data_IF_629857865550
#
_entry.id   IF_629857865550
#
_cell.length_a   1.000
_cell.length_b   1.000
_cell.length_c   1.000
_cell.angle_alpha   90.00
_cell.angle_beta   90.00
_cell.angle_gamma   90.00
#
_symmetry.space_group_name_H-M   'P 1'
#
loop_
_entity.id
_entity.type
_entity.pdbx_description
1 polymer ?
#
# COMPACT_ATOMS: atom_id res chain seq x y z
N UNK A 1 9.04 6.72 5.25
CA UNK A 1 9.28 6.11 6.43
C UNK A 1 10.69 5.29 6.54
N UNK A 2 11.56 5.48 7.47
CA UNK A 2 12.02 4.64 7.55
C UNK A 2 12.58 3.95 9.43
N UNK A 3 12.59 2.72 9.14
CA UNK A 3 12.94 2.72 10.83
C UNK A 3 13.80 1.86 10.89
N UNK A 4 15.04 2.29 12.00
CA UNK A 4 15.97 1.92 12.27
C UNK A 4 15.99 1.01 13.77
N UNK A 5 17.02 -0.09 13.62
CA UNK A 5 17.08 -0.54 14.52
C UNK A 5 17.96 0.02 16.02
N UNK A 6 18.32 -0.86 16.92
CA UNK A 6 19.06 -0.29 18.55
C UNK A 6 20.35 0.29 18.19
N UNK A 7 20.91 -0.03 16.76
CA UNK A 7 22.10 0.29 16.45
C UNK A 7 22.27 1.31 15.33
N UNK A 8 20.89 2.00 14.96
CA UNK A 8 20.80 2.82 14.27
C UNK A 8 21.60 2.59 12.83
N UNK A 9 20.63 1.30 12.57
CA UNK A 9 20.62 0.78 11.02
C UNK A 9 19.82 0.88 10.35
N UNK A 10 19.32 0.86 9.07
CA UNK A 10 17.53 0.85 8.60
C UNK A 10 17.37 -0.78 8.51
N UNK A 11 15.99 -1.31 9.31
CA UNK A 11 15.72 -2.08 9.00
C UNK A 11 14.35 -2.28 8.70
N UNK A 12 13.82 -0.88 8.29
CA UNK A 12 12.50 -0.94 7.27
C UNK A 12 12.33 0.20 6.35
N UNK A 13 12.20 0.40 5.36
CA UNK A 13 11.65 1.14 4.38
C UNK A 13 10.04 1.13 3.93
N UNK A 14 9.13 1.86 3.88
CA UNK A 14 8.05 1.81 3.32
C UNK A 14 7.61 3.28 2.43
N UNK A 15 7.08 3.42 1.55
CA UNK A 15 6.21 4.92 0.77
C UNK A 15 5.10 4.30 0.80
N UNK A 16 4.47 6.38 0.72
CA UNK A 16 3.30 6.30 0.24
C UNK A 16 3.30 7.07 -0.46
N UNK A 17 2.33 7.22 -1.76
CA UNK A 17 1.97 8.42 -2.83
C UNK A 17 1.13 8.75 -2.87
N UNK A 18 0.35 9.89 -2.79
CA UNK A 18 -0.59 10.30 -3.58
C UNK A 18 -0.70 11.21 -4.58
N UNK A 19 -1.89 10.29 -5.47
CA UNK A 19 -2.20 10.45 -6.80
C UNK A 19 -3.47 11.40 -6.40
N UNK A 20 -3.75 12.31 -7.50
CA UNK A 20 -5.01 12.94 -8.02
C UNK A 20 -5.35 12.44 -9.09
N UNK A 21 -6.32 11.45 -9.51
CA UNK A 21 -7.26 11.22 -10.31
C UNK A 21 -8.10 11.45 -10.26
N UNK A 22 -8.85 12.73 -10.07
CA UNK A 22 -10.30 13.46 -10.33
C UNK A 22 -11.09 13.34 -11.48
N UNK A 23 -10.03 13.20 -12.69
CA UNK A 23 -10.35 13.60 -14.17
C UNK A 23 -10.24 12.14 -14.83
N UNK A 24 -9.44 10.91 -14.51
CA UNK A 24 -9.23 9.71 -14.43
C UNK A 24 -9.31 8.34 -13.80
N UNK A 25 -8.54 7.20 -13.68
CA UNK A 25 -8.65 6.21 -13.36
C UNK A 25 -7.43 5.61 -12.80
N UNK A 26 -7.04 4.67 -12.06
CA UNK A 26 -6.19 4.06 -11.59
C UNK A 26 -5.59 2.85 -12.34
N UNK A 27 -6.61 2.52 -13.62
CA UNK A 27 -6.22 1.79 -14.90
C UNK A 27 -5.33 2.84 -15.41
N UNK A 28 -6.03 3.51 -16.04
CA UNK A 28 -5.07 4.70 -17.09
C UNK A 28 -4.07 5.50 -16.41
N UNK A 29 -4.32 5.29 -15.39
CA UNK A 29 -2.67 5.98 -14.40
C UNK A 29 -1.41 4.89 -15.05
N UNK A 30 -2.23 3.66 -14.26
CA UNK A 30 -0.48 2.55 -14.24
C UNK A 30 -0.69 2.94 -15.57
N UNK A 31 -1.78 2.26 -16.65
CA UNK A 31 -1.16 2.64 -18.48
C UNK A 31 -0.58 3.41 -18.75
N UNK A 32 -0.56 4.86 -18.09
CA UNK A 32 -0.06 5.73 -18.81
C UNK A 32 1.59 6.43 -18.25
N UNK A 33 1.71 5.06 -17.44
CA UNK A 33 3.44 5.10 -16.83
C UNK A 33 3.47 6.32 -15.68
N UNK A 34 2.11 6.90 -15.63
CA UNK A 34 2.69 8.50 -14.86
C UNK A 34 2.79 7.66 -13.41
N UNK A 35 2.71 6.32 -12.62
CA UNK A 35 2.72 5.94 -11.77
C UNK A 35 4.18 5.88 -11.18
N UNK A 36 5.17 5.26 -12.52
CA UNK A 36 6.48 4.70 -12.35
C UNK A 36 7.31 6.24 -12.67
N UNK A 37 6.59 7.19 -13.99
CA UNK A 37 7.79 8.33 -14.28
C UNK A 37 6.82 9.55 -14.16
N UNK A 38 7.72 10.71 -13.77
CA UNK A 38 7.02 11.78 -13.35
C UNK A 38 7.14 12.75 -14.69
N UNK A 39 7.39 12.20 -15.94
CA UNK A 39 6.88 12.67 -17.38
C UNK A 39 7.65 11.07 -18.65
N UNK A 40 6.60 10.32 -18.41
CA UNK A 40 7.04 9.21 -19.02
C UNK A 40 7.34 9.66 -20.35
N UNK A 41 6.45 10.51 -21.45
CA UNK A 41 6.87 10.93 -22.41
C UNK A 41 8.56 11.27 -22.65
N UNK A 42 9.36 11.37 -21.65
CA UNK A 42 10.60 11.97 -21.78
C UNK A 42 11.48 10.74 -20.65
N UNK A 43 10.87 10.14 -20.26
CA UNK A 43 11.56 9.06 -19.21
C UNK A 43 11.31 7.89 -19.16
N UNK A 44 10.21 7.17 -19.83
CA UNK A 44 10.45 5.95 -20.19
C UNK A 44 11.28 5.49 -21.68
N UNK A 45 11.34 4.35 -21.42
CA UNK A 45 11.88 3.55 -22.53
C UNK A 45 10.67 3.47 -23.71
N UNK A 46 10.80 3.53 -24.80
CA UNK A 46 9.60 3.26 -25.78
C UNK A 46 9.10 2.03 -25.70
N UNK A 47 9.77 1.16 -25.04
CA UNK A 47 9.38 -0.24 -25.15
C UNK A 47 8.39 -0.86 -23.67
N UNK A 48 8.87 0.31 -22.66
CA UNK A 48 8.16 0.13 -21.66
C UNK A 48 6.65 0.07 -21.16
N UNK A 49 6.18 -0.72 -20.76
CA UNK A 49 4.46 -0.83 -20.60
C UNK A 49 4.05 -1.47 -19.43
N UNK A 50 2.65 -0.79 -19.20
CA UNK A 50 1.87 -1.29 -18.00
C UNK A 50 0.68 -1.67 -18.83
N UNK A 51 -0.02 -2.97 -18.55
CA UNK A 51 -1.50 -3.26 -18.81
C UNK A 51 -2.33 -3.29 -17.40
N UNK A 52 -3.41 -2.85 -17.28
CA UNK A 52 -4.18 -3.02 -15.99
C UNK A 52 -5.38 -3.60 -15.85
N UNK A 53 -5.63 -5.28 -16.40
CA UNK A 53 -6.60 -5.84 -16.44
C UNK A 53 -7.72 -6.09 -15.66
N UNK A 54 -7.80 -5.36 -14.39
CA UNK A 54 -8.40 -4.95 -13.20
C UNK A 54 -9.53 -4.50 -12.81
N UNK A 55 -10.75 -5.26 -13.01
CA UNK A 55 -12.08 -4.24 -13.53
C UNK A 55 -12.38 -3.32 -12.18
N UNK A 56 -11.89 -3.52 -11.31
CA UNK A 56 -12.27 -2.35 -10.27
C UNK A 56 -11.36 -1.33 -10.38
N UNK A 57 -9.78 -1.16 -10.67
CA UNK A 57 -9.11 -0.54 -11.32
C UNK A 57 -9.77 0.81 -12.02
N UNK A 58 -10.28 0.22 -12.97
CA UNK A 58 -11.91 1.74 -13.88
C UNK A 58 -12.26 2.18 -12.66
N UNK A 59 -13.05 2.05 -11.51
CA UNK A 59 -13.40 3.02 -10.55
C UNK A 59 -13.09 3.49 -9.58
N UNK A 60 -11.56 3.39 -8.90
CA UNK A 60 -10.87 4.06 -8.26
C UNK A 60 -10.21 5.08 -9.19
N UNK A 61 -10.41 6.28 -8.57
CA UNK A 61 -10.43 7.48 -8.76
C UNK A 61 -10.61 8.56 -7.47
N UNK A 62 -10.09 10.22 -7.85
CA UNK A 62 -10.40 10.87 -6.66
C UNK A 62 -8.84 11.02 -6.32
N UNK A 63 -8.80 11.41 -5.09
CA UNK A 63 -7.18 11.13 -4.45
C UNK A 63 -7.16 9.56 -4.07
N UNK A 64 -6.15 9.19 -4.34
CA UNK A 64 -5.58 7.75 -4.53
C UNK A 64 -4.38 7.69 -3.84
N UNK A 65 -4.18 6.96 -2.17
CA UNK A 65 -3.08 6.77 -1.94
C UNK A 65 -2.69 5.58 -2.45
N UNK A 66 -1.01 5.63 -2.93
CA UNK A 66 -0.65 4.06 -3.25
C UNK A 66 -0.11 3.64 -1.99
N UNK A 67 0.24 2.44 -1.65
CA UNK A 67 1.31 2.07 -0.49
C UNK A 67 1.87 1.30 -1.19
N UNK A 68 3.17 1.54 -1.13
CA UNK A 68 4.38 0.62 -2.01
C UNK A 68 6.07 0.79 -1.18
N UNK A 69 6.79 0.44 -1.78
CA UNK A 69 8.09 0.48 -1.82
C UNK A 69 8.61 -0.13 -0.45
N UNK A 70 8.35 -0.85 -0.47
CA UNK A 70 8.05 -1.94 1.14
C UNK A 70 9.49 -2.44 1.28
N UNK A 71 10.16 -2.21 1.93
CA UNK A 71 11.36 -3.23 2.19
C UNK A 71 11.80 -3.47 4.20
N UNK A 72 11.84 -4.40 4.53
CA UNK A 72 12.28 -5.36 5.85
C UNK A 72 13.31 -6.07 5.65
N UNK A 73 14.13 -5.77 6.49
CA UNK A 73 15.69 -6.46 6.44
C UNK A 73 15.28 -7.94 7.39
N UNK A 74 16.08 -8.63 6.91
CA UNK A 74 15.20 -10.15 6.75
C UNK A 74 15.16 -10.77 8.17
N UNK A 75 15.58 -10.24 9.07
CA UNK A 75 15.53 -10.47 10.42
C UNK A 75 14.43 -10.34 10.86
N UNK A 76 13.83 -9.09 10.43
CA UNK A 76 12.81 -8.63 11.01
C UNK A 76 10.93 -9.58 10.57
N UNK A 77 11.55 -10.34 9.53
CA UNK A 77 10.78 -10.96 8.95
C UNK A 77 10.25 -12.28 9.36
N UNK A 78 8.29 -12.46 9.54
CA UNK A 78 7.79 -13.85 9.69
C UNK A 78 7.65 -13.41 11.36
N UNK A 79 7.50 -12.06 12.09
CA UNK A 79 7.43 -11.19 12.95
C UNK A 79 5.78 -10.56 12.95
N UNK A 80 5.40 -10.16 13.37
CA UNK A 80 4.49 -9.15 13.56
C UNK A 80 4.70 -7.59 12.92
N UNK A 81 5.69 -7.46 12.46
CA UNK A 81 6.31 -6.28 11.84
C UNK A 81 5.78 -5.75 10.76
N UNK A 82 5.54 -6.62 9.67
CA UNK A 82 4.96 -5.78 8.37
C UNK A 82 3.31 -5.64 8.34
N UNK A 83 2.60 -6.13 9.58
CA UNK A 83 1.22 -5.87 10.07
C UNK A 83 1.28 -4.57 10.77
N UNK A 84 2.03 -4.36 11.68
CA UNK A 84 2.05 -2.98 12.35
C UNK A 84 2.43 -2.19 11.13
N UNK A 85 3.71 -2.05 10.42
CA UNK A 85 3.87 -1.02 9.69
C UNK A 85 3.05 -0.76 8.87
N UNK A 86 2.16 -1.82 8.14
CA UNK A 86 1.09 -1.20 7.41
C UNK A 86 -0.22 -0.53 8.13
N UNK A 87 -0.56 -0.67 9.16
CA UNK A 87 -1.18 -0.08 10.16
C UNK A 87 -0.85 1.58 10.39
N UNK A 88 0.46 1.34 10.59
CA UNK A 88 1.23 3.05 10.54
C UNK A 88 1.30 3.78 9.43
N UNK A 89 1.94 2.88 8.13
CA UNK A 89 1.40 4.18 6.98
C UNK A 89 0.06 4.03 6.68
N UNK A 90 -0.83 3.18 7.01
CA UNK A 90 -2.46 3.37 7.19
C UNK A 90 -3.07 4.51 7.46
N UNK A 91 -2.78 5.07 9.14
CA UNK A 91 -2.97 6.23 10.18
C UNK A 91 -2.03 7.49 8.74
N UNK A 92 -0.96 6.91 9.21
CA UNK A 92 0.06 8.47 8.45
C UNK A 92 -0.92 8.72 7.05
N UNK A 93 -1.14 7.98 6.12
CA UNK A 93 -2.31 8.52 5.19
C UNK A 93 -3.37 8.70 4.58
N UNK A 94 -3.98 8.39 6.07
CA UNK A 94 -5.70 8.87 6.05
C UNK A 94 -4.64 10.14 7.35
N UNK A 95 -4.26 10.73 7.80
CA UNK A 95 -4.44 11.64 8.81
C UNK A 95 -3.55 12.97 7.87
N UNK A 96 -2.62 12.34 6.96
CA UNK A 96 -2.29 13.98 6.05
C UNK A 96 -3.33 13.92 4.62
N UNK A 97 -4.05 13.08 4.39
CA UNK A 97 -4.57 12.77 3.04
C UNK A 97 -6.28 12.92 2.99
N UNK A 98 -6.75 12.09 4.13
CA UNK A 98 -8.10 11.17 3.68
C UNK A 98 -8.17 10.89 2.52
N UNK A 99 -7.64 9.56 1.67
CA UNK A 99 -7.90 9.80 0.42
C UNK A 99 -9.30 8.74 0.12
N UNK A 100 -9.54 8.40 -0.82
CA UNK A 100 -10.84 8.75 -1.36
C UNK A 100 -10.82 6.84 -1.21
N UNK A 101 -9.52 6.07 -2.09
CA UNK A 101 -8.69 5.13 -1.90
C UNK A 101 -7.93 4.93 -1.19
N UNK A 102 -7.11 3.67 -0.83
CA UNK A 102 -5.76 3.55 -0.55
C UNK A 102 -5.50 2.07 -1.62
N UNK A 103 -4.40 2.05 -2.41
CA UNK A 103 -4.07 0.70 -3.06
C UNK A 103 -2.72 0.60 -3.13
N UNK A 104 -2.68 -0.78 -3.24
CA UNK A 104 -1.15 -1.51 -3.34
C UNK A 104 -1.05 -2.42 -4.54
N UNK A 105 -0.22 -2.39 -4.77
CA UNK A 105 0.41 -3.58 -6.27
C UNK A 105 1.03 -4.26 -5.33
N UNK A 106 0.98 -5.60 -4.57
CA UNK A 106 1.59 -6.66 -4.15
C UNK A 106 1.79 -7.74 -5.00
N UNK A 107 3.41 -8.83 -5.02
CA UNK A 107 3.07 -9.67 -5.95
C UNK A 107 2.35 -10.93 -5.48
N UNK A 108 2.00 -11.45 -7.06
CA UNK A 108 0.95 -12.28 -6.81
C UNK A 108 1.39 -13.78 -5.39
N UNK A 109 2.40 -13.87 -5.37
CA UNK A 109 2.72 -15.05 -4.39
C UNK A 109 2.29 -14.69 -2.82
N UNK A 110 1.98 -13.51 -2.79
CA UNK A 110 1.13 -13.19 -1.48
C UNK A 110 0.04 -13.45 -1.42
N UNK A 111 -0.75 -13.65 -2.18
CA UNK A 111 -2.17 -14.30 -2.01
C UNK A 111 -1.73 -15.40 -1.83
N UNK A 112 -1.22 -16.35 -2.50
CA UNK A 112 -1.24 -17.77 -1.71
C UNK A 112 -0.58 -17.88 -0.34
N UNK A 113 -0.30 -17.13 0.45
CA UNK A 113 0.03 -17.16 1.25
C UNK A 113 -0.85 -16.54 2.53
N UNK A 114 -1.60 -15.94 1.96
CA UNK A 114 -2.96 -15.22 2.90
C UNK A 114 -2.09 -13.75 3.70
N UNK A 115 -1.12 -13.49 3.69
CA UNK A 115 -0.46 -12.79 4.10
C UNK A 115 -1.26 -10.59 3.58
N UNK A 116 -1.86 -11.37 2.44
CA UNK A 116 -2.59 -9.69 2.45
C UNK A 116 -4.04 -9.16 3.50
N UNK A 117 -4.54 -10.54 3.78
CA UNK A 117 -5.28 -10.65 5.01
C UNK A 117 -5.13 -10.29 6.10
N UNK A 118 -3.80 -10.62 6.17
CA UNK A 118 -2.76 -9.94 7.81
C UNK A 118 -2.49 -8.46 7.40
N UNK A 119 -2.62 -8.50 6.12
CA UNK A 119 -2.08 -6.75 6.45
C UNK A 119 -3.37 -5.94 6.10
N UNK A 120 -4.61 -6.40 6.04
CA UNK A 120 -5.80 -5.99 6.45
C UNK A 120 -6.48 -5.18 5.21
N UNK A 121 -6.00 -5.46 3.97
CA UNK A 121 -6.48 -5.23 2.92
C UNK A 121 -7.68 -6.14 2.63
N UNK A 122 -8.94 -5.35 2.21
CA UNK A 122 -10.29 -6.15 2.31
C UNK A 122 -10.92 -6.60 0.79
N UNK A 123 -9.96 -5.89 0.00
CA UNK A 123 -9.93 -6.33 -1.30
C UNK A 123 -9.09 -6.64 -2.03
N UNK A 124 -9.38 -7.90 -2.48
CA UNK A 124 -7.91 -8.18 -4.00
C UNK A 124 -8.41 -8.72 -5.47
N UNK A 125 -7.55 -8.52 -6.54
CA UNK A 125 -7.94 -9.11 -7.83
C UNK A 125 -7.03 -8.70 -8.51
N UNK A 126 -6.12 -10.09 -9.38
CA UNK A 126 -5.35 -10.30 -10.11
C UNK A 126 -5.88 -9.29 -11.82
N UNK A 127 -3.79 -8.90 -11.98
CA UNK A 127 -4.24 -7.73 -13.20
C UNK A 127 -4.14 -6.53 -12.73
N UNK A 128 -3.60 -6.00 -11.34
CA UNK A 128 -3.33 -4.79 -11.42
C UNK A 128 -2.48 -4.08 -12.12
N UNK A 129 -1.03 -4.74 -12.10
CA UNK A 129 -0.44 -3.78 -12.99
C UNK A 129 0.79 -5.40 -13.45
N UNK A 130 0.54 -5.46 -14.79
CA UNK A 130 1.46 -6.37 -15.77
C UNK A 130 2.38 -5.47 -16.52
N UNK A 131 3.26 -5.07 -15.79
CA UNK A 131 4.64 -4.34 -16.20
C UNK A 131 5.77 -4.29 -16.55
N UNK A 132 5.92 -3.46 -17.66
CA UNK A 132 7.66 -4.42 -18.21
C UNK A 132 8.43 -2.94 -18.12
N UNK A 133 9.22 -3.28 -17.78
CA UNK A 133 10.39 -1.64 -17.61
C UNK A 133 11.70 -1.79 -17.85
N UNK A 134 12.36 -1.38 -19.29
CA UNK A 134 13.40 -2.28 -19.71
C UNK A 134 14.75 -1.86 -19.05
N UNK A 135 14.73 -0.10 -18.80
CA UNK A 135 16.13 0.17 -18.26
C UNK A 135 16.44 -0.43 -16.26
N UNK A 136 15.05 -0.53 -15.91
CA UNK A 136 15.32 -1.33 -14.65
C UNK A 136 14.93 -2.86 -14.60
N UNK A 137 14.92 -3.46 -15.53
CA UNK A 137 14.56 -5.19 -16.16
C UNK A 137 13.85 -5.98 -15.34
N UNK A 138 12.53 -4.78 -15.10
CA UNK A 138 11.33 -5.21 -14.18
C UNK A 138 10.30 -5.74 -14.91
N UNK A 139 10.16 -7.13 -14.89
CA UNK A 139 8.99 -7.54 -15.22
C UNK A 139 8.00 -8.55 -14.52
N UNK A 140 6.74 -7.50 -13.95
CA UNK A 140 5.90 -7.86 -12.77
C UNK A 140 4.72 -8.35 -13.54
N UNK A 141 3.43 -8.92 -12.48
CA UNK A 141 2.38 -9.27 -12.79
C UNK A 141 1.81 -8.99 -11.19
N UNK A 142 1.56 -7.79 -10.70
CA UNK A 142 0.97 -7.60 -9.75
C UNK A 142 -0.57 -7.61 -9.63
N UNK A 143 -0.79 -7.68 -8.35
CA UNK A 143 -2.35 -8.04 -7.83
C UNK A 143 -2.68 -6.05 -7.41
N UNK A 144 -4.05 -5.94 -7.55
CA UNK A 144 -4.71 -5.14 -7.21
C UNK A 144 -5.26 -5.54 -6.06
N UNK A 145 -4.65 -4.27 -4.73
CA UNK A 145 -5.13 -4.46 -3.47
C UNK A 145 -5.78 -3.62 -3.00
N UNK A 146 -6.82 -3.26 -2.77
CA UNK A 146 -7.53 -2.03 -2.05
C UNK A 146 -8.22 -1.93 -1.01
N UNK A 147 -8.41 -0.23 -0.20
CA UNK A 147 -9.42 0.16 0.69
C UNK A 147 -10.02 1.13 0.05
N UNK A 148 -11.37 1.25 0.24
CA UNK A 148 -12.10 2.18 0.41
C UNK A 148 -11.67 3.51 1.10
N UNK A 149 -11.98 5.02 1.05
CA UNK A 149 -11.55 6.06 2.38
C UNK A 149 -12.44 5.71 3.27
N UNK A 150 -13.87 5.10 3.09
CA UNK A 150 -14.72 4.82 4.59
C UNK A 150 -13.87 3.34 5.60
N UNK A 151 -13.50 2.31 4.60
CA UNK A 151 -12.99 1.25 5.11
C UNK A 151 -11.37 1.33 5.80
N UNK A 152 -10.94 2.49 4.98
CA UNK A 152 -9.96 2.97 5.97
C UNK A 152 -9.65 3.28 7.03
N UNK A 153 -11.12 4.36 6.84
CA UNK A 153 -10.89 5.13 8.18
C UNK A 153 -11.65 4.28 9.40
N UNK A 154 -12.36 3.72 8.98
CA UNK A 154 -13.21 2.40 10.17
C UNK A 154 -11.62 1.55 10.63
N UNK A 155 -10.68 1.25 9.92
CA UNK A 155 -9.61 0.25 10.34
C UNK A 155 -8.93 1.24 11.45
N UNK A 156 -8.65 2.79 10.57
CA UNK A 156 -7.35 3.52 11.89
C UNK A 156 -8.24 4.14 12.87
N UNK A 157 -9.35 4.30 12.74
CA UNK A 157 -10.58 4.36 13.99
C UNK A 157 -10.84 3.07 15.07
N UNK A 158 -10.41 1.96 14.30
CA UNK A 158 -10.76 0.38 15.01
C UNK A 158 -9.58 0.50 16.09
N UNK A 159 -8.17 0.81 15.41
CA UNK A 159 -7.01 0.60 16.14
C UNK A 159 -6.97 1.31 17.31
N UNK A 160 -7.01 2.33 17.28
CA UNK A 160 -7.40 3.08 18.60
C UNK A 160 -8.49 2.70 19.74
N UNK A 161 -9.83 2.45 19.57
CA UNK A 161 -10.11 1.45 20.58
C UNK A 161 -9.19 -0.01 20.98
N UNK A 162 -8.61 -0.63 20.54
CA UNK A 162 -8.04 -1.84 20.69
C UNK A 162 -6.90 -0.98 21.83
N UNK A 163 -6.26 0.24 21.49
CA UNK A 163 -5.04 0.74 22.21
C UNK A 163 -5.42 1.28 23.23
N UNK A 164 -6.54 2.14 23.42
CA UNK A 164 -7.45 2.55 24.72
C UNK A 164 -8.09 1.64 25.38
N UNK A 165 -8.34 0.55 25.13
CA UNK A 165 -8.92 -0.84 26.11
C UNK A 165 -7.51 -1.78 26.91
N UNK A 166 -6.52 -1.18 26.12
CA UNK A 166 -5.16 -1.37 26.51
C UNK A 166 -4.73 -0.41 27.89
N UNK A 167 -4.58 0.64 27.39
CA UNK A 167 -4.67 1.79 28.70
C UNK A 167 -5.50 2.04 29.96
N UNK A 168 -6.65 1.52 29.61
CA UNK A 168 -7.96 1.20 30.33
C UNK A 168 -7.55 -0.31 30.84
N UNK A 169 -7.25 -1.01 31.03
CA UNK A 169 -6.73 -2.72 31.27
C UNK A 169 -6.24 -2.54 32.20
N UNK A 170 -5.13 -1.16 32.52
CA UNK A 170 -4.91 -1.57 34.34
C UNK A 170 -5.41 -0.41 35.05
N UNK A 171 -6.56 -0.57 35.30
CA UNK A 171 -6.95 0.54 36.82
C UNK A 171 -8.25 -0.06 36.82
N UNK A 172 -8.54 -1.66 37.71
CA UNK A 172 -9.60 -1.63 38.26
C UNK A 172 -8.90 -2.47 39.59
N UNK A 173 -8.75 -1.98 40.16
CA UNK A 173 -8.16 -2.60 41.87
C UNK A 173 -8.99 -3.36 42.28
N UNK A 174 -8.88 -3.97 43.26
CA UNK A 174 -9.05 -4.64 44.70
C UNK A 174 -10.15 -3.86 45.08
N UNK A 175 -11.19 -4.46 45.36
CA UNK A 175 -11.73 -5.11 46.66
C UNK A 175 -13.01 -5.72 46.25
#
# INVERSE_FOLDING_TARGET
>A
MIGLDKNDEVALVQAARLFDLSHSNFAEHLESLKAFYADPATQAHPEDRCSCTAPSAKKINGKVAYHGDFWLRKDFRGQRMPEIMAAVLRGASFSMWAPDFLVGLPERWLLSKGVLAQYGHLHCEPGGSVLHLVKEGIVADDLLAWLTGEELERLVNRQERREVALCWGVSALHF
#
